data_IF_199300349214
#
_entry.id   IF_199300349214
#
_cell.length_a   1.000
_cell.length_b   1.000
_cell.length_c   1.000
_cell.angle_alpha   90.00
_cell.angle_beta   90.00
_cell.angle_gamma   90.00
#
_symmetry.space_group_name_H-M   'P 1'
#
loop_
_entity.id
_entity.type
_entity.pdbx_description
1 polymer ?
#
# COMPACT_ATOMS: atom_id res chain seq x y z
N UNK A 1 -1.70 -25.19 -0.81
CA UNK A 1 -1.13 -23.86 -0.39
C UNK A 1 -2.29 -23.45 -1.56
N UNK A 2 -2.56 -21.88 -0.67
CA UNK A 2 -2.98 -21.18 -1.28
C UNK A 2 -1.95 -20.33 -2.07
N UNK A 3 -1.53 -20.15 -3.31
CA UNK A 3 -0.49 -19.12 -3.76
C UNK A 3 -0.86 -17.54 -3.23
N UNK A 4 0.20 -17.05 -2.41
CA UNK A 4 0.02 -15.74 -1.98
C UNK A 4 0.20 -14.84 -3.84
N UNK A 5 -1.10 -14.10 -3.60
CA UNK A 5 -1.39 -12.95 -4.41
C UNK A 5 -0.10 -11.97 -4.20
N UNK A 6 0.34 -11.29 -5.67
CA UNK A 6 1.27 -10.16 -5.90
C UNK A 6 0.99 -9.02 -4.71
N UNK A 7 -0.06 -8.16 -4.71
CA UNK A 7 0.16 -7.62 -3.66
C UNK A 7 -0.69 -8.01 -2.26
N UNK A 8 0.18 -7.62 -1.35
CA UNK A 8 -0.89 -7.71 0.32
C UNK A 8 -0.94 -6.25 1.02
N UNK A 9 -1.72 -6.21 2.25
CA UNK A 9 -2.03 -5.09 2.13
C UNK A 9 -2.22 -5.76 4.12
N UNK A 10 -1.37 -5.10 4.69
CA UNK A 10 -1.04 -4.97 6.39
C UNK A 10 -1.65 -3.59 6.94
N UNK A 11 -2.38 -3.81 8.08
CA UNK A 11 -2.67 -2.80 8.45
C UNK A 11 -1.75 -2.85 9.91
N UNK A 12 -1.26 -1.81 10.91
CA UNK A 12 -0.49 -1.78 11.97
C UNK A 12 -1.82 -1.90 12.87
N UNK A 13 -1.39 -2.54 14.16
CA UNK A 13 -2.35 -2.87 15.28
C UNK A 13 -2.76 -0.85 15.45
N UNK A 14 -2.51 -0.09 15.37
CA UNK A 14 -1.91 1.63 16.03
C UNK A 14 -3.38 2.25 15.19
N UNK A 15 -3.18 1.90 13.87
CA UNK A 15 -4.50 2.40 12.76
C UNK A 15 -5.98 1.34 12.83
N UNK A 16 -5.98 0.30 13.64
CA UNK A 16 -6.42 -0.70 14.07
C UNK A 16 -7.98 -0.30 15.25
N UNK A 17 -7.30 0.10 16.12
CA UNK A 17 -7.69 0.80 17.42
C UNK A 17 -8.16 2.07 16.80
N UNK A 18 -7.65 2.92 15.89
CA UNK A 18 -7.83 4.27 15.42
C UNK A 18 -9.40 4.13 14.42
N UNK A 19 -9.29 3.06 13.66
CA UNK A 19 -9.95 2.67 12.71
C UNK A 19 -11.19 1.85 12.75
N UNK A 20 -12.34 1.79 13.09
CA UNK A 20 -13.15 0.42 12.99
C UNK A 20 -13.30 -0.34 11.54
N UNK A 21 -13.28 -1.07 11.75
CA UNK A 21 -13.34 -2.48 10.03
C UNK A 21 -12.36 -2.19 9.23
N UNK A 22 -11.28 -0.92 9.50
CA UNK A 22 -10.05 -1.22 8.04
C UNK A 22 -9.45 -2.57 8.15
N UNK A 23 -9.15 -3.24 8.58
CA UNK A 23 -8.53 -4.50 8.27
C UNK A 23 -9.53 -5.36 7.43
N UNK A 24 -11.09 -5.77 7.51
CA UNK A 24 -11.86 -5.49 6.48
C UNK A 24 -11.93 -5.57 5.37
N UNK A 25 -11.96 -4.35 5.28
CA UNK A 25 -12.34 -3.12 4.47
C UNK A 25 -10.58 -3.14 3.19
N UNK A 26 -9.19 -3.42 4.31
CA UNK A 26 -8.00 -3.75 3.66
C UNK A 26 -8.21 -4.88 2.62
N UNK A 27 -8.58 -6.09 3.08
CA UNK A 27 -8.54 -7.39 2.90
C UNK A 27 -9.50 -7.48 1.55
N UNK A 28 -10.32 -6.54 1.73
CA UNK A 28 -11.12 -6.77 0.36
C UNK A 28 -10.88 -5.46 -0.64
N UNK A 29 -9.93 -4.62 -0.24
CA UNK A 29 -9.00 -3.64 -1.10
C UNK A 29 -7.83 -4.72 -1.98
N UNK A 30 -7.07 -5.68 -0.90
CA UNK A 30 -6.29 -6.39 -1.21
C UNK A 30 -7.10 -6.98 -2.40
N UNK A 31 -7.94 -7.65 -2.58
CA UNK A 31 -8.55 -8.80 -3.06
C UNK A 31 -8.97 -7.68 -4.69
N UNK A 32 -9.37 -6.85 -4.18
CA UNK A 32 -9.98 -5.63 -5.31
C UNK A 32 -8.75 -5.28 -6.42
N UNK A 33 -7.75 -5.08 -5.58
CA UNK A 33 -6.47 -4.44 -6.50
C UNK A 33 -5.66 -5.35 -7.21
N UNK A 34 -5.61 -6.59 -6.51
CA UNK A 34 -4.66 -7.68 -7.19
C UNK A 34 -5.47 -8.06 -8.51
N UNK A 35 -7.14 -7.96 -8.68
CA UNK A 35 -7.78 -8.54 -9.50
C UNK A 35 -7.21 -7.66 -11.04
N UNK A 36 -7.31 -6.00 -10.46
CA UNK A 36 -7.21 -5.11 -11.39
C UNK A 36 -5.64 -5.07 -12.00
N UNK A 37 -4.98 -5.54 -11.36
CA UNK A 37 -3.71 -5.63 -11.69
C UNK A 37 -3.44 -6.70 -12.80
N UNK A 38 -3.94 -7.66 -12.48
CA UNK A 38 -4.36 -8.78 -13.10
C UNK A 38 -5.23 -8.58 -14.36
N UNK A 39 -5.94 -7.95 -14.48
CA UNK A 39 -6.94 -7.11 -15.67
C UNK A 39 -5.54 -6.38 -16.43
N UNK A 40 -4.52 -5.95 -15.65
CA UNK A 40 -3.78 -4.73 -17.00
C UNK A 40 -2.22 -5.68 -17.19
N UNK A 41 -2.90 -7.21 -17.06
CA UNK A 41 -1.89 -8.29 -16.92
C UNK A 41 -0.13 -7.73 -16.33
N UNK A 42 -0.33 -6.98 -15.31
CA UNK A 42 0.52 -6.85 -14.50
C UNK A 42 1.98 -8.37 -14.03
N UNK A 43 0.95 -9.30 -14.43
CA UNK A 43 1.38 -10.49 -13.61
C UNK A 43 1.85 -11.87 -15.60
N UNK A 44 1.46 -10.77 -15.79
CA UNK A 44 2.12 -11.79 -17.51
C UNK A 44 3.33 -12.37 -17.54
N UNK A 45 3.97 -11.82 -16.91
CA UNK A 45 5.44 -12.61 -16.63
C UNK A 45 5.88 -13.40 -15.35
N UNK A 46 5.44 -14.49 -14.90
CA UNK A 46 5.47 -15.43 -13.77
C UNK A 46 6.93 -15.53 -12.99
N UNK A 47 7.78 -15.22 -13.76
CA UNK A 47 9.20 -15.15 -13.41
C UNK A 47 9.72 -13.90 -13.36
N UNK A 48 9.30 -12.92 -13.28
CA UNK A 48 9.21 -11.25 -12.84
C UNK A 48 8.45 -10.96 -12.76
N UNK A 49 7.63 -11.15 -12.05
CA UNK A 49 6.42 -10.81 -11.33
C UNK A 49 6.92 -9.80 -10.04
N UNK A 50 6.25 -8.31 -9.97
CA UNK A 50 6.71 -7.25 -9.14
C UNK A 50 5.42 -7.71 -8.13
N UNK A 51 5.98 -8.32 -6.82
CA UNK A 51 5.95 -8.07 -5.61
C UNK A 51 5.56 -6.66 -4.48
N UNK A 52 4.08 -6.08 -4.08
CA UNK A 52 4.13 -4.94 -3.57
C UNK A 52 3.53 -5.28 -2.05
N UNK A 53 4.29 -4.85 -0.90
CA UNK A 53 3.36 -5.30 -0.09
C UNK A 53 2.93 -3.52 0.71
N UNK A 54 1.73 -3.10 1.12
CA UNK A 54 1.00 -2.20 1.68
C UNK A 54 0.86 -1.97 2.89
N UNK A 55 2.20 -1.51 3.77
CA UNK A 55 2.00 -1.45 5.22
C UNK A 55 0.82 0.22 5.49
N UNK A 56 0.05 -0.14 6.19
CA UNK A 56 -1.16 0.94 6.07
C UNK A 56 -1.01 1.35 7.66
N UNK A 57 -0.45 2.87 8.13
CA UNK A 57 0.21 3.17 9.51
C UNK A 57 -0.60 4.34 9.88
N UNK A 58 -0.17 4.88 10.70
CA UNK A 58 -0.78 6.23 11.38
C UNK A 58 0.39 7.37 11.03
N UNK A 59 0.58 8.34 10.81
CA UNK A 59 1.06 9.18 10.11
C UNK A 59 2.97 8.89 11.40
N UNK A 60 2.59 8.93 12.95
CA UNK A 60 3.90 8.73 13.65
C UNK A 60 4.66 7.61 13.60
N UNK A 61 4.11 6.60 13.10
CA UNK A 61 4.91 5.53 12.45
C UNK A 61 5.76 5.49 11.54
N UNK A 62 5.11 6.27 10.41
CA UNK A 62 5.88 6.62 9.26
C UNK A 62 7.27 6.75 9.75
N UNK A 63 7.33 7.81 10.44
CA UNK A 63 8.85 8.46 10.73
C UNK A 63 9.93 7.46 11.32
N UNK A 64 9.71 6.73 12.07
CA UNK A 64 10.18 5.63 12.23
C UNK A 64 11.10 4.82 11.73
N UNK A 65 10.08 4.19 10.34
CA UNK A 65 10.45 3.51 9.08
C UNK A 65 11.59 4.68 8.35
N UNK A 66 11.03 5.84 8.65
CA UNK A 66 12.15 6.86 7.99
C UNK A 66 13.76 6.30 8.55
N UNK A 67 13.82 6.77 9.96
CA UNK A 67 14.88 7.17 10.73
C UNK A 67 15.71 5.46 10.72
N UNK A 68 15.29 4.52 10.58
CA UNK A 68 15.62 3.06 10.61
C UNK A 68 15.93 2.47 9.23
N UNK A 69 16.43 2.90 8.06
CA UNK A 69 16.73 3.03 6.66
C UNK A 69 18.26 2.55 6.99
N UNK A 70 18.79 1.26 7.26
CA UNK A 70 20.04 0.58 7.04
C UNK A 70 20.20 0.78 5.57
N UNK A 71 21.57 1.48 5.41
CA UNK A 71 21.91 1.90 4.06
C UNK A 71 21.93 0.54 2.69
N UNK A 72 21.40 -0.40 2.54
CA UNK A 72 21.02 -1.24 1.43
C UNK A 72 19.83 -1.17 0.69
N UNK A 73 18.50 -0.40 1.41
CA UNK A 73 17.45 -0.06 0.60
C UNK A 73 17.75 0.86 0.48
N UNK A 74 17.03 1.38 -0.65
CA UNK A 74 16.86 2.63 -1.68
C UNK A 74 15.31 3.03 -1.46
N UNK A 75 15.10 3.95 0.11
CA UNK A 75 13.69 4.38 0.14
C UNK A 75 13.73 5.91 -1.03
N UNK A 76 12.14 5.71 -0.75
CA UNK A 76 12.09 7.16 -1.81
C UNK A 76 10.53 7.60 -1.47
N UNK A 77 10.49 8.80 -1.61
CA UNK A 77 8.99 9.22 -0.81
C UNK A 77 8.26 9.65 -2.27
N UNK A 78 6.77 8.83 -2.70
CA UNK A 78 6.21 9.11 -3.60
C UNK A 78 5.34 10.35 -3.46
N UNK A 79 5.17 10.36 -1.96
CA UNK A 79 4.60 11.70 -1.31
C UNK A 79 4.71 12.08 -0.19
N UNK A 80 4.47 12.89 0.79
CA UNK A 80 4.83 13.03 2.47
C UNK A 80 3.80 12.42 3.50
N UNK A 81 2.97 11.36 2.61
CA UNK A 81 2.70 10.55 3.58
C UNK A 81 2.37 8.46 2.95
N UNK A 82 3.67 9.29 1.94
CA UNK A 82 3.77 7.92 1.13
C UNK A 82 5.24 7.28 0.94
N UNK A 83 6.20 6.55 1.81
CA UNK A 83 7.07 6.10 1.33
C UNK A 83 7.18 4.86 0.97
N UNK A 84 8.27 4.35 -0.23
CA UNK A 84 8.54 3.27 -0.92
C UNK A 84 10.02 2.53 -0.38
N UNK A 85 9.95 1.41 -0.40
CA UNK A 85 11.05 0.84 -0.17
C UNK A 85 11.99 -0.42 -1.11
N UNK A 86 12.44 -0.20 -2.27
CA UNK A 86 13.07 -1.40 -3.04
C UNK A 86 13.60 -2.25 -2.84
N UNK A 87 13.61 -3.55 -2.76
CA UNK A 87 14.23 -4.23 -2.56
C UNK A 87 15.00 -4.82 -4.03
N UNK A 88 16.60 -5.47 -3.93
CA UNK A 88 16.66 -6.07 -5.10
C UNK A 88 15.77 -7.43 -5.88
N UNK A 89 15.18 -7.93 -4.83
CA UNK A 89 14.05 -8.71 -5.41
C UNK A 89 13.17 -8.69 -5.83
N UNK A 90 12.70 -7.54 -6.68
CA UNK A 90 11.40 -7.20 -6.94
C UNK A 90 10.34 -6.87 -6.15
N UNK A 91 10.56 -6.67 -4.68
CA UNK A 91 9.80 -6.41 -3.78
C UNK A 91 9.80 -4.73 -3.90
N UNK A 92 8.37 -4.47 -3.20
CA UNK A 92 8.05 -3.04 -2.86
C UNK A 92 7.54 -3.29 -1.75
N UNK A 93 7.87 -2.60 -0.47
CA UNK A 93 7.89 -2.27 0.75
C UNK A 93 6.90 -0.81 0.58
N UNK A 94 5.80 -0.78 0.48
CA UNK A 94 4.84 1.07 0.87
C UNK A 94 4.55 1.09 1.91
N UNK A 95 4.76 1.85 2.30
CA UNK A 95 4.57 2.58 3.69
C UNK A 95 3.61 3.45 3.41
N UNK A 96 2.26 3.57 3.87
CA UNK A 96 0.97 4.48 3.39
C UNK A 96 0.48 4.93 4.65
N UNK A 97 1.47 6.14 5.14
CA UNK A 97 0.41 6.69 6.45
C UNK A 97 -0.98 7.46 6.38
N UNK A 98 -1.81 7.54 7.22
CA UNK A 98 -2.80 8.03 7.27
C UNK A 98 -2.50 9.53 8.46
N UNK A 99 -2.99 10.63 7.62
CA UNK A 99 -2.39 11.93 7.94
C UNK A 99 -3.62 12.41 9.14
N UNK A 100 -3.14 13.19 10.49
CA UNK A 100 -4.20 13.27 11.33
C UNK A 100 -5.34 13.80 10.54
N UNK A 101 -5.51 15.01 9.75
CA UNK A 101 -6.88 15.21 9.18
C UNK A 101 -7.50 14.41 8.44
N UNK A 102 -7.09 13.72 7.93
CA UNK A 102 -7.35 12.00 7.23
C UNK A 102 -8.49 11.19 8.25
N UNK A 103 -7.54 10.93 9.39
CA UNK A 103 -8.01 10.19 10.50
C UNK A 103 -9.52 11.11 10.99
N UNK A 104 -9.08 12.30 11.12
CA UNK A 104 -10.28 12.86 11.85
C UNK A 104 -11.62 12.38 10.57
N UNK A 105 -11.26 12.74 9.50
CA UNK A 105 -12.38 13.01 8.65
C UNK A 105 -13.15 11.35 8.91
N UNK A 106 -12.02 10.42 8.73
CA UNK A 106 -12.53 8.78 8.65
C UNK A 106 -12.81 8.21 9.44
N UNK A 107 -13.04 8.78 10.89
CA UNK A 107 -13.68 8.77 12.43
C UNK A 107 -14.99 9.43 11.99
N UNK A 108 -15.36 10.57 11.93
CA UNK A 108 -16.27 11.33 11.26
C UNK A 108 -17.10 10.83 10.69
N UNK A 109 -16.93 10.34 9.47
CA UNK A 109 -17.73 9.59 8.48
C UNK A 109 -16.88 7.99 8.05
N UNK A 110 -17.21 7.39 8.54
CA UNK A 110 -16.57 5.91 8.59
C UNK A 110 -16.67 5.11 6.75
N UNK A 111 -18.10 5.47 6.14
CA UNK A 111 -18.94 5.34 5.11
C UNK A 111 -17.31 5.88 3.60
N UNK A 112 -17.09 6.61 4.30
CA UNK A 112 -15.55 7.18 3.39
C UNK A 112 -14.38 5.96 3.17
N UNK A 113 -14.34 5.25 4.40
CA UNK A 113 -13.06 4.64 4.54
C UNK A 113 -12.59 3.57 3.10
N UNK A 114 -13.38 3.04 2.48
CA UNK A 114 -13.63 2.26 1.47
C UNK A 114 -13.01 2.43 0.32
N UNK A 115 -13.61 3.71 -0.10
CA UNK A 115 -13.43 4.76 -0.93
C UNK A 115 -12.57 5.44 -1.16
N UNK A 116 -12.38 6.05 0.17
CA UNK A 116 -10.68 6.88 0.17
C UNK A 116 -9.25 5.66 0.31
N UNK A 117 -9.48 4.50 0.92
CA UNK A 117 -8.23 3.99 0.75
C UNK A 117 -7.99 3.46 -0.38
N UNK A 118 -9.38 3.09 -1.43
CA UNK A 118 -8.99 2.03 -2.68
C UNK A 118 -8.42 3.41 -3.49
N UNK A 119 -8.76 4.66 -3.59
CA UNK A 119 -8.26 5.53 -4.41
C UNK A 119 -6.54 6.09 -4.16
N UNK A 120 -6.28 6.16 -2.55
CA UNK A 120 -5.02 6.17 -2.22
C UNK A 120 -4.12 5.46 -2.75
N UNK A 121 -4.29 4.14 -2.33
CA UNK A 121 -3.62 2.90 -2.82
C UNK A 121 -3.91 2.48 -4.07
N UNK A 122 -4.83 2.81 -5.26
CA UNK A 122 -4.78 2.76 -6.39
C UNK A 122 -3.89 3.96 -7.13
N UNK A 123 -3.89 5.06 -6.73
CA UNK A 123 -3.06 6.32 -7.09
C UNK A 123 -1.57 5.41 -6.75
N UNK A 124 -1.09 5.74 -5.66
CA UNK A 124 0.28 4.37 -5.05
C UNK A 124 1.01 3.73 -6.24
N UNK A 125 0.16 2.40 -6.44
CA UNK A 125 0.06 2.26 -7.15
C UNK A 125 -0.04 2.25 -9.06
N UNK A 126 -0.50 3.50 -9.18
CA UNK A 126 -0.53 4.03 -10.68
C UNK A 126 0.95 4.69 -10.46
N UNK A 127 1.59 5.28 -9.40
CA UNK A 127 3.03 5.39 -9.03
C UNK A 127 4.32 4.92 -9.76
N UNK A 128 4.03 3.68 -8.87
CA UNK A 128 4.74 2.40 -8.98
C UNK A 128 4.71 1.82 -10.32
N UNK A 129 3.72 1.96 -10.98
CA UNK A 129 3.14 1.10 -12.67
C UNK A 129 4.43 2.42 -13.36
N UNK A 130 4.01 3.18 -13.14
CA UNK A 130 4.92 4.50 -14.00
C UNK A 130 6.45 4.15 -14.20
N UNK A 131 6.88 3.86 -13.04
CA UNK A 131 8.04 3.54 -12.92
C UNK A 131 8.59 2.14 -12.99
N UNK A 132 8.01 1.13 -13.53
CA UNK A 132 8.48 -0.23 -13.69
C UNK A 132 7.84 -0.61 -14.78
N UNK A 133 7.05 0.70 -16.11
CA UNK A 133 6.14 0.60 -17.39
C UNK A 133 5.25 -0.80 -17.18
N UNK A 134 4.72 -0.62 -16.13
CA UNK A 134 3.68 -1.02 -16.54
C UNK A 134 2.12 -0.77 -16.80
N UNK A 135 1.14 -1.22 -17.05
CA UNK A 135 -0.24 -0.38 -17.08
C UNK A 135 -0.89 0.12 -16.03
N UNK A 136 -1.24 1.37 -15.95
CA UNK A 136 -2.11 2.13 -14.67
C UNK A 136 -3.77 1.44 -14.95
N UNK A 137 -4.10 1.38 -13.84
CA UNK A 137 -5.37 0.98 -13.04
C UNK A 137 -6.20 1.86 -12.48
#
# INVERSE_FOLDING_TARGET
MTEQLPISIQVSDNLIVEISHIAAISNKLEAQLNFHTMTANWYGDEDNMLEINFFLLCVNELEHYEKSSDSDFNNEFLADDVMITLSLAKLVDCYVAITESELLLLQKTPKLLSGYLGKKLTKVLNLIAERYDLEKI
#
